data_IF_846070940923
#
_entry.id   IF_846070940923
#
_cell.length_a   1.000
_cell.length_b   1.000
_cell.length_c   1.000
_cell.angle_alpha   90.00
_cell.angle_beta   90.00
_cell.angle_gamma   90.00
#
_symmetry.space_group_name_H-M   'P 1'
#
loop_
_entity.id
_entity.type
_entity.pdbx_description
1 polymer ?
#
# COMPACT_ATOMS: atom_id res chain seq x y z
N UNK A 1 16.90 34.03 8.04
CA UNK A 1 17.33 32.12 8.61
C UNK A 1 16.34 31.85 6.95
N UNK A 2 16.74 31.20 6.49
CA UNK A 2 16.50 30.79 5.08
C UNK A 2 15.21 29.22 5.30
N UNK A 3 14.30 29.56 4.62
CA UNK A 3 13.49 28.08 4.69
C UNK A 3 13.79 27.50 3.37
N UNK A 4 14.15 25.90 3.87
CA UNK A 4 14.47 25.06 3.16
C UNK A 4 13.69 24.34 2.05
N UNK A 5 12.28 24.90 2.01
CA UNK A 5 11.25 25.16 1.10
C UNK A 5 11.04 26.55 -0.13
N UNK A 6 11.84 27.31 0.44
CA UNK A 6 12.24 28.55 -0.73
C UNK A 6 13.18 28.48 -1.91
N UNK A 7 13.98 27.59 -1.76
CA UNK A 7 15.02 26.60 -2.56
C UNK A 7 13.81 25.90 -3.73
N UNK A 8 12.69 25.76 -3.58
CA UNK A 8 12.27 24.34 -4.73
C UNK A 8 11.15 25.38 -5.31
N UNK A 9 11.33 25.62 -6.53
CA UNK A 9 10.23 26.32 -7.47
C UNK A 9 8.76 26.03 -7.19
N UNK A 10 8.17 26.53 -6.65
CA UNK A 10 6.45 26.11 -6.66
C UNK A 10 6.19 25.96 -8.23
N UNK A 11 5.35 25.84 -8.86
CA UNK A 11 4.69 26.27 -10.41
C UNK A 11 3.94 27.55 -9.97
N UNK A 12 5.05 28.71 -10.36
CA UNK A 12 4.07 29.93 -10.93
C UNK A 12 2.73 29.58 -11.50
N UNK A 13 1.74 30.13 -10.77
CA UNK A 13 0.29 30.76 -11.59
C UNK A 13 -0.48 29.46 -11.65
N UNK A 14 -0.54 28.43 -10.11
CA UNK A 14 -0.89 27.15 -10.14
C UNK A 14 -2.79 27.39 -10.48
N UNK A 15 -3.48 26.85 -11.57
CA UNK A 15 -4.71 26.60 -12.04
C UNK A 15 -5.41 25.84 -11.11
N UNK A 16 -6.27 26.70 -10.21
CA UNK A 16 -7.03 25.70 -8.50
C UNK A 16 -8.11 24.40 -9.61
N UNK A 17 -8.66 25.40 -10.78
CA UNK A 17 -9.88 24.39 -11.26
C UNK A 17 -9.74 23.47 -12.14
N UNK A 18 -8.00 23.18 -12.55
CA UNK A 18 -7.79 22.63 -13.42
C UNK A 18 -7.07 21.24 -12.69
N UNK A 19 -6.48 21.76 -11.24
CA UNK A 19 -5.49 20.69 -10.53
C UNK A 19 -7.00 19.85 -9.86
N UNK A 20 -8.54 20.49 -10.05
CA UNK A 20 -9.34 19.93 -9.25
C UNK A 20 -9.60 18.67 -9.21
N UNK A 21 -10.26 17.60 -8.40
CA UNK A 21 -10.78 16.03 -8.53
C UNK A 21 -9.72 15.56 -8.24
N UNK A 22 -9.63 14.16 -8.48
CA UNK A 22 -9.03 12.89 -8.23
C UNK A 22 -7.59 13.16 -8.83
N UNK A 23 -7.00 12.36 -8.27
CA UNK A 23 -5.45 12.05 -8.12
C UNK A 23 -5.06 10.47 -7.11
N UNK A 24 -4.35 10.00 -7.80
CA UNK A 24 -3.98 8.82 -7.02
C UNK A 24 -2.40 8.76 -6.84
N UNK A 25 -2.25 8.30 -5.59
CA UNK A 25 -0.35 8.11 -5.24
C UNK A 25 0.32 7.35 -5.77
N UNK A 26 1.28 7.49 -6.59
CA UNK A 26 2.20 6.44 -6.91
C UNK A 26 3.25 6.25 -6.31
N UNK A 27 4.04 7.31 -5.82
CA UNK A 27 5.09 6.71 -4.95
C UNK A 27 5.42 8.09 -4.24
N UNK A 28 6.46 7.96 -2.95
CA UNK A 28 6.69 9.20 -2.01
C UNK A 28 8.24 9.32 -1.83
N UNK A 29 9.14 9.69 -2.20
CA UNK A 29 10.42 9.82 -1.94
C UNK A 29 10.94 10.36 -0.73
N UNK A 30 11.23 10.02 0.60
CA UNK A 30 11.10 10.27 2.04
C UNK A 30 12.01 9.62 2.77
N UNK A 31 13.23 10.55 3.98
CA UNK A 31 13.55 9.80 5.12
C UNK A 31 13.15 9.40 5.81
N UNK A 32 11.83 9.53 6.01
CA UNK A 32 10.40 8.96 7.18
C UNK A 32 11.00 7.23 7.79
N UNK A 33 11.57 7.52 8.72
CA UNK A 33 11.53 6.03 9.43
C UNK A 33 10.55 5.29 9.16
N UNK A 34 9.33 5.41 9.30
CA UNK A 34 8.00 4.28 9.57
C UNK A 34 7.97 4.21 7.82
N UNK A 35 8.12 4.59 6.79
CA UNK A 35 8.38 4.24 5.45
C UNK A 35 9.51 3.32 5.11
N UNK A 36 10.59 3.75 5.73
CA UNK A 36 11.29 2.86 5.69
C UNK A 36 11.28 1.09 6.30
N UNK A 37 10.98 1.19 7.32
CA UNK A 37 10.24 -0.20 8.00
C UNK A 37 9.15 -0.77 7.39
N UNK A 38 7.89 0.01 7.10
CA UNK A 38 7.08 0.19 7.00
C UNK A 38 5.96 0.23 5.92
N UNK A 39 7.21 1.18 4.40
CA UNK A 39 6.67 1.10 3.24
C UNK A 39 6.36 0.14 2.21
N UNK A 40 6.74 -1.79 2.58
CA UNK A 40 6.30 -2.42 2.11
C UNK A 40 5.01 -2.74 2.41
N UNK A 41 4.34 -2.33 3.42
CA UNK A 41 2.61 -2.10 3.37
C UNK A 41 1.94 -1.27 3.01
N UNK A 42 2.50 0.00 2.15
CA UNK A 42 2.38 1.20 1.82
C UNK A 42 0.53 0.51 1.16
N UNK A 43 -0.20 1.89 1.19
CA UNK A 43 -2.29 0.96 1.05
C UNK A 43 -2.28 2.05 -0.19
N UNK A 44 -3.13 1.48 -1.42
CA UNK A 44 -3.23 2.27 -1.89
C UNK A 44 -4.26 3.89 -1.82
N UNK A 45 -3.71 5.03 -1.71
CA UNK A 45 -3.83 6.28 -1.73
C UNK A 45 -4.55 7.33 -2.83
N UNK A 46 -5.95 7.54 -2.50
CA UNK A 46 -6.74 8.86 -3.76
C UNK A 46 -6.73 10.06 -2.90
N UNK A 47 -6.25 11.08 -3.65
CA UNK A 47 -6.81 12.48 -3.64
C UNK A 47 -7.29 12.79 -4.02
N UNK A 48 -9.07 13.04 -3.29
CA UNK A 48 -9.50 14.36 -4.68
C UNK A 48 -9.42 15.71 -3.92
N UNK A 49 -9.21 16.57 -4.92
CA UNK A 49 -8.84 18.26 -4.31
C UNK A 49 -10.12 18.74 -5.00
N UNK A 50 -10.29 19.99 -3.86
CA UNK A 50 -11.51 20.87 -4.55
C UNK A 50 -10.98 22.89 -4.04
N UNK A 51 -11.21 23.14 -4.77
CA UNK A 51 -11.08 24.82 -4.50
C UNK A 51 -12.14 24.99 -3.77
N UNK A 52 -11.32 25.68 -2.71
CA UNK A 52 -12.10 26.53 -1.29
C UNK A 52 -11.78 28.38 -1.38
N UNK A 53 -12.05 28.72 -2.27
CA UNK A 53 -11.80 30.22 -2.36
C UNK A 53 -10.35 30.04 -3.13
N UNK A 54 -9.33 31.03 -1.92
CA UNK A 54 -7.71 30.67 -2.16
C UNK A 54 -7.35 29.27 -1.45
N UNK A 55 -7.80 28.61 -0.94
CA UNK A 55 -7.41 27.36 -0.32
C UNK A 55 -8.16 26.19 -0.91
N UNK A 56 -7.28 25.10 -0.99
CA UNK A 56 -7.74 23.80 -1.43
C UNK A 56 -8.04 23.12 -0.39
N UNK A 57 -9.85 22.41 -0.21
CA UNK A 57 -10.21 21.73 0.40
C UNK A 57 -9.76 19.93 0.02
N UNK A 58 -9.08 19.48 0.61
CA UNK A 58 -8.58 17.70 0.08
C UNK A 58 -8.73 16.78 0.63
N UNK A 59 -9.32 15.76 0.19
CA UNK A 59 -9.92 14.79 0.75
C UNK A 59 -8.78 13.44 0.44
N UNK A 60 -8.14 12.71 1.59
CA UNK A 60 -7.96 11.66 1.51
C UNK A 60 -8.00 10.45 1.47
N UNK A 61 -8.26 9.45 0.43
CA UNK A 61 -8.43 7.58 0.63
C UNK A 61 -7.47 7.17 0.75
N UNK A 62 -7.47 6.22 1.86
CA UNK A 62 -7.11 5.55 2.14
C UNK A 62 -7.40 3.86 2.14
N UNK A 63 -6.73 2.73 2.03
CA UNK A 63 -7.38 1.68 2.45
C UNK A 63 -6.38 0.63 3.69
N UNK A 64 -6.67 1.18 4.89
CA UNK A 64 -6.56 0.82 6.18
C UNK A 64 -7.25 -0.77 6.51
N UNK A 65 -6.63 -1.56 6.15
CA UNK A 65 -7.26 -2.92 6.49
C UNK A 65 -8.32 -3.73 5.74
N UNK A 66 -8.86 -2.67 4.55
CA UNK A 66 -9.74 -3.00 3.92
C UNK A 66 -11.09 -2.22 2.99
N UNK A 67 -11.74 -1.64 4.18
CA UNK A 67 -12.30 -0.41 3.79
C UNK A 67 -11.73 0.77 3.37
N UNK A 68 -12.45 1.82 2.83
CA UNK A 68 -11.91 3.19 2.62
C UNK A 68 -11.90 4.02 3.82
N UNK A 69 -10.85 4.44 4.34
CA UNK A 69 -10.73 5.19 5.30
C UNK A 69 -11.07 6.82 4.81
N UNK A 70 -11.38 7.96 4.97
CA UNK A 70 -11.58 9.28 4.15
C UNK A 70 -10.77 9.87 5.02
N UNK A 71 -10.17 10.86 5.46
CA UNK A 71 -9.38 11.94 6.16
C UNK A 71 -9.34 13.12 5.06
N UNK A 72 -10.33 14.05 5.87
CA UNK A 72 -10.33 15.50 5.12
C UNK A 72 -8.82 16.56 5.45
N UNK A 73 -8.72 17.18 4.72
CA UNK A 73 -7.48 18.53 5.39
C UNK A 73 -8.27 19.57 4.20
N UNK A 74 -7.62 20.46 4.75
CA UNK A 74 -7.79 22.15 4.31
C UNK A 74 -5.74 22.44 3.73
N UNK A 75 -5.75 22.47 2.72
CA UNK A 75 -4.86 23.41 2.22
C UNK A 75 -4.80 24.61 2.19
N UNK A 76 -4.29 25.42 3.22
CA UNK A 76 -4.67 26.88 3.64
C UNK A 76 -3.58 27.38 2.60
N UNK A 77 -4.56 28.77 2.11
CA UNK A 77 -3.31 29.78 1.09
C UNK A 77 -2.34 30.04 2.07
N UNK A 78 -1.19 30.81 1.26
CA UNK A 78 -0.08 31.41 1.26
C UNK A 78 0.66 32.87 1.28
N UNK A 79 -0.62 33.11 0.49
CA UNK A 79 -0.63 34.38 -0.23
C UNK A 79 0.23 34.15 -1.77
N UNK A 80 0.90 32.78 -2.21
CA UNK A 80 1.88 32.55 -3.07
C UNK A 80 1.12 31.58 -3.79
N UNK A 81 0.71 31.15 -4.75
CA UNK A 81 -0.10 30.24 -6.20
C UNK A 81 1.08 28.87 -5.80
N UNK A 82 0.67 27.74 -5.13
CA UNK A 82 1.04 26.46 -5.38
C UNK A 82 1.73 26.38 -3.84
N UNK A 83 1.67 27.37 -3.55
CA UNK A 83 2.30 26.89 -1.56
C UNK A 83 1.04 27.11 -0.90
N UNK A 84 1.14 25.97 0.10
CA UNK A 84 0.35 25.29 0.95
C UNK A 84 0.50 25.58 2.54
N UNK A 85 -0.29 25.21 3.40
CA UNK A 85 0.01 25.34 4.91
C UNK A 85 -0.87 24.20 5.34
N UNK A 86 -0.85 23.43 5.37
CA UNK A 86 -1.92 22.16 5.99
C UNK A 86 -1.41 22.44 7.81
N UNK A 87 -2.72 22.19 8.54
CA UNK A 87 -2.56 22.38 9.99
C UNK A 87 -2.19 21.00 10.28
N UNK A 88 -1.14 20.50 11.01
CA UNK A 88 -1.07 18.84 11.32
C UNK A 88 -0.97 19.18 12.89
N UNK A 89 -1.23 18.21 13.57
CA UNK A 89 -1.86 17.83 14.89
C UNK A 89 -0.47 17.99 16.04
N UNK A 90 0.26 18.87 15.49
CA UNK A 90 1.81 18.90 16.37
C UNK A 90 2.60 20.04 15.59
N UNK A 91 2.77 19.53 14.42
CA UNK A 91 3.73 20.16 13.92
C UNK A 91 2.97 20.80 12.13
N UNK A 92 3.24 22.21 11.77
CA UNK A 92 2.35 22.33 10.35
C UNK A 92 3.02 21.88 9.27
N UNK A 93 2.39 21.30 8.45
CA UNK A 93 3.13 20.25 7.25
C UNK A 93 2.75 21.90 6.07
N UNK A 94 4.36 22.40 5.46
CA UNK A 94 4.40 22.71 3.81
C UNK A 94 4.08 22.03 3.12
N UNK A 95 3.17 22.44 2.37
CA UNK A 95 3.08 21.13 0.51
C UNK A 95 3.47 22.66 -0.13
N UNK A 96 3.97 22.08 -1.50
CA UNK A 96 4.47 23.27 -2.56
C UNK A 96 3.67 21.77 -3.71
N UNK A 97 2.94 22.11 -4.57
CA UNK A 97 2.79 21.46 -6.46
C UNK A 97 3.85 22.29 -6.59
N UNK A 98 5.05 21.24 -7.21
CA UNK A 98 6.18 22.12 -7.93
C UNK A 98 5.87 21.97 -9.32
N UNK A 99 5.27 20.90 -9.52
CA UNK A 99 4.91 20.44 -11.51
C UNK A 99 3.86 19.76 -11.60
N UNK A 100 3.22 20.17 -12.59
CA UNK A 100 1.96 18.81 -12.95
C UNK A 100 1.53 19.64 -14.17
N UNK A 101 0.75 18.88 -15.31
CA UNK A 101 0.46 18.42 -16.20
C UNK A 101 -1.09 18.90 -15.78
N UNK A 102 -1.58 19.09 -15.30
CA UNK A 102 -3.02 18.91 -14.70
C UNK A 102 -3.48 17.64 -15.06
N UNK A 103 -3.17 16.88 -16.53
CA UNK A 103 -4.10 15.86 -17.51
C UNK A 103 -3.50 14.61 -16.70
N UNK A 104 -2.28 14.71 -16.17
CA UNK A 104 -1.88 13.16 -16.47
C UNK A 104 -0.80 13.17 -14.52
N UNK A 105 -0.03 14.16 -14.25
CA UNK A 105 0.72 13.72 -13.38
C UNK A 105 1.26 15.11 -12.61
N UNK A 106 1.00 15.03 -10.89
CA UNK A 106 1.70 16.22 -9.82
C UNK A 106 2.90 15.61 -9.09
N UNK A 107 3.77 16.66 -9.01
CA UNK A 107 4.76 16.49 -8.69
C UNK A 107 4.50 17.39 -6.83
N UNK A 108 4.43 16.83 -6.03
CA UNK A 108 4.23 17.60 -4.56
C UNK A 108 5.66 17.44 -3.75
N UNK A 109 5.99 18.34 -3.45
CA UNK A 109 6.69 18.87 -1.91
C UNK A 109 5.97 18.90 -1.22
N UNK A 110 6.24 17.96 0.09
CA UNK A 110 6.02 18.30 1.56
C UNK A 110 7.16 18.43 2.88
N UNK A 111 7.35 19.27 3.74
CA UNK A 111 8.30 19.48 4.17
C UNK A 111 7.10 19.48 5.45
N UNK A 112 7.50 18.67 6.35
CA UNK A 112 7.59 18.67 8.02
C UNK A 112 8.43 18.34 8.96
N UNK A 113 8.92 19.65 9.88
CA UNK A 113 10.08 19.45 10.75
C UNK A 113 11.19 19.77 10.69
N UNK A 114 11.47 20.58 9.33
CA UNK A 114 12.74 20.39 8.08
C UNK A 114 12.90 19.35 7.70
N UNK A 115 12.40 18.00 7.73
CA UNK A 115 12.39 16.54 7.03
C UNK A 115 11.78 17.00 5.76
N UNK A 116 11.77 17.00 4.57
CA UNK A 116 11.14 17.22 3.08
C UNK A 116 11.17 15.69 2.51
N UNK A 117 9.91 16.27 1.65
CA UNK A 117 9.49 14.40 0.97
C UNK A 117 8.83 15.10 -0.48
N UNK A 118 9.27 14.35 -1.23
CA UNK A 118 8.56 14.04 -2.14
C UNK A 118 7.76 13.42 -3.08
N UNK A 119 6.40 13.57 -3.69
CA UNK A 119 5.30 12.94 -4.24
C UNK A 119 4.84 13.05 -5.29
N UNK A 120 5.01 11.57 -6.17
CA UNK A 120 3.82 11.69 -7.40
C UNK A 120 2.72 11.11 -7.05
N UNK A 121 1.77 12.26 -7.52
CA UNK A 121 0.29 11.66 -8.04
C UNK A 121 0.61 11.50 -9.86
N UNK A 122 -0.85 11.19 -10.09
CA UNK A 122 -1.52 10.66 -11.14
C UNK A 122 -3.36 10.90 -11.57
N UNK A 123 -3.28 11.27 -12.43
CA UNK A 123 -4.98 11.14 -12.86
C UNK A 123 -5.53 9.83 -13.06
N UNK A 124 -4.56 8.95 -13.48
CA UNK A 124 -4.62 7.43 -14.32
C UNK A 124 -3.88 6.77 -13.95
N UNK A 125 -3.72 5.15 -14.09
CA UNK A 125 -2.81 4.28 -14.54
C UNK A 125 -2.95 3.73 -15.46
N UNK A 126 -2.09 3.24 -16.13
CA UNK A 126 -0.59 3.22 -15.55
C UNK A 126 -0.19 4.29 -15.42
N UNK A 127 1.16 4.40 -14.79
CA UNK A 127 1.46 5.91 -15.02
C UNK A 127 2.62 6.07 -16.23
N UNK A 128 3.30 7.40 -16.74
CA UNK A 128 3.80 7.11 -18.24
C UNK A 128 5.39 7.14 -17.44
N UNK A 129 6.56 6.57 -18.43
CA UNK A 129 7.94 6.38 -18.09
C UNK A 129 8.62 7.66 -17.99
N UNK A 130 8.30 8.90 -18.79
CA UNK A 130 8.48 9.89 -18.36
C UNK A 130 8.37 11.11 -16.82
N UNK A 131 6.57 10.53 -16.66
CA UNK A 131 6.08 10.88 -14.92
C UNK A 131 7.05 10.54 -13.97
N UNK A 132 7.65 8.88 -14.58
CA UNK A 132 8.49 8.60 -13.22
C UNK A 132 9.95 9.04 -13.39
N UNK A 133 10.72 9.46 -14.48
CA UNK A 133 11.54 9.87 -14.60
C UNK A 133 12.20 11.49 -14.11
N UNK A 134 11.02 12.30 -14.22
CA UNK A 134 10.93 13.52 -13.75
C UNK A 134 10.80 13.11 -12.27
N UNK A 135 9.91 12.32 -11.23
CA UNK A 135 10.02 11.73 -10.49
C UNK A 135 11.31 11.88 -9.43
N UNK A 136 12.20 10.90 -10.25
CA UNK A 136 13.49 10.17 -9.70
C UNK A 136 14.26 11.16 -10.30
N UNK A 137 14.06 12.27 -10.96
CA UNK A 137 14.87 13.85 -10.73
C UNK A 137 14.82 13.94 -9.84
N UNK A 138 13.57 14.82 -9.36
CA UNK A 138 13.07 15.44 -8.24
C UNK A 138 12.90 15.09 -7.02
N UNK A 139 13.49 13.71 -6.81
CA UNK A 139 13.92 12.87 -5.80
C UNK A 139 15.63 12.92 -5.36
N UNK A 140 16.38 12.87 -6.53
CA UNK A 140 17.85 13.31 -6.14
C UNK A 140 18.14 14.57 -6.00
N UNK A 141 17.37 15.67 -6.96
CA UNK A 141 17.41 17.17 -6.85
C UNK A 141 17.04 17.38 -5.28
N UNK A 142 16.20 16.75 -4.45
CA UNK A 142 16.13 16.65 -3.17
C UNK A 142 17.13 16.31 -1.83
N UNK A 143 18.21 15.55 -2.30
CA UNK A 143 18.82 15.12 -2.07
C UNK A 143 18.51 13.73 -1.23
N UNK A 144 17.54 12.95 -1.37
CA UNK A 144 17.23 11.71 -1.62
C UNK A 144 17.33 10.73 -2.50
N UNK A 145 17.53 9.06 -1.75
CA UNK A 145 18.30 8.35 -2.66
C UNK A 145 17.46 7.55 -3.04
N UNK A 146 17.51 6.77 -4.01
CA UNK A 146 16.58 5.58 -4.74
C UNK A 146 15.88 4.63 -4.02
N UNK A 147 16.51 4.19 -2.57
CA UNK A 147 16.22 3.31 -1.46
C UNK A 147 15.45 4.19 -0.65
N UNK A 148 15.22 5.51 -0.89
CA UNK A 148 13.88 6.34 -0.20
C UNK A 148 12.65 6.75 -0.85
N UNK A 149 12.68 5.75 -2.16
CA UNK A 149 11.71 6.10 -2.65
C UNK A 149 10.29 4.44 -2.74
N UNK A 150 9.38 5.20 -2.13
CA UNK A 150 8.66 3.96 -1.67
C UNK A 150 7.20 4.24 -2.88
N UNK A 151 7.21 3.27 -3.37
CA UNK A 151 6.10 2.93 -4.23
C UNK A 151 4.82 2.13 -3.86
N UNK A 152 3.32 3.29 -3.87
CA UNK A 152 2.35 3.06 -3.55
C UNK A 152 1.23 1.86 -4.50
N UNK A 153 0.71 1.02 -3.57
CA UNK A 153 0.09 -0.03 -4.37
C UNK A 153 -0.62 0.56 -6.16
N UNK A 154 -0.86 -0.21 -6.91
CA UNK A 154 -1.24 0.26 -7.85
C UNK A 154 -2.55 0.20 -8.22
N UNK A 155 -3.46 -0.42 -7.50
CA UNK A 155 -4.45 -0.77 -7.10
C UNK A 155 -5.29 -0.91 -5.42
N UNK A 156 -6.77 -1.07 -5.32
CA UNK A 156 -7.70 -1.29 -3.95
C UNK A 156 -7.50 0.51 -3.62
N UNK A 157 -7.18 1.30 -4.31
CA UNK A 157 -8.03 2.74 -3.93
C UNK A 157 -9.02 2.74 -3.97
N UNK A 158 -9.77 3.72 -3.01
CA UNK A 158 -10.83 4.43 -2.49
C UNK A 158 -11.22 5.43 -3.20
N UNK A 159 -12.25 5.75 -3.33
CA UNK A 159 -13.01 7.38 -4.08
C UNK A 159 -14.04 7.74 -2.99
N UNK A 160 -14.96 6.46 -2.59
CA UNK A 160 -15.99 7.12 -1.60
C UNK A 160 -15.95 6.11 0.20
N UNK A 161 -16.52 6.32 1.35
CA UNK A 161 -16.56 5.99 2.10
C UNK A 161 -17.72 6.03 3.21
N UNK A 162 -18.35 5.02 3.36
CA UNK A 162 -19.77 5.11 3.76
C UNK A 162 -19.57 5.87 4.99
N UNK A 163 -20.93 6.34 6.24
CA UNK A 163 -20.68 7.62 7.24
C UNK A 163 -20.57 6.55 8.53
N UNK A 164 -19.80 5.43 8.65
CA UNK A 164 -19.01 5.15 9.65
C UNK A 164 -17.58 4.82 9.41
N UNK A 165 -16.89 4.43 8.00
CA UNK A 165 -15.95 4.68 7.68
C UNK A 165 -15.40 6.02 6.75
N UNK A 166 -16.23 6.96 7.48
CA UNK A 166 -15.96 8.54 7.19
C UNK A 166 -15.80 8.47 8.91
N UNK A 167 -14.06 8.89 9.71
CA UNK A 167 -13.52 8.15 10.69
C UNK A 167 -13.39 6.84 9.81
N UNK A 168 -12.09 6.07 10.34
CA UNK A 168 -12.20 5.19 10.10
C UNK A 168 -12.10 4.20 8.98
N UNK A 169 -12.25 3.32 8.61
CA UNK A 169 -12.70 2.03 7.93
C UNK A 169 -11.87 0.36 8.26
N UNK A 170 -12.42 -0.41 7.56
CA UNK A 170 -11.62 -1.87 7.74
C UNK A 170 -12.31 -2.82 7.27
N UNK A 171 -11.50 -3.92 6.05
CA UNK A 171 -12.24 -4.99 4.96
C UNK A 171 -12.17 -4.93 3.39
N UNK A 172 -11.71 -5.73 2.99
CA UNK A 172 -12.19 -6.10 1.06
C UNK A 172 -12.66 -7.06 0.47
N UNK A 173 -13.37 -6.60 -1.03
CA UNK A 173 -14.35 -7.39 -1.55
C UNK A 173 -13.93 -8.40 -2.95
N UNK A 174 -14.65 -9.02 -3.57
CA UNK A 174 -14.09 -9.48 -4.94
C UNK A 174 -13.93 -8.93 -6.13
N UNK A 175 -14.24 -7.71 -6.20
CA UNK A 175 -13.55 -6.88 -7.03
C UNK A 175 -11.98 -6.56 -7.05
N UNK A 176 -11.28 -7.03 -5.48
CA UNK A 176 -10.14 -6.97 -5.51
C UNK A 176 -9.16 -7.93 -6.41
N UNK A 177 -9.82 -9.01 -7.51
CA UNK A 177 -9.12 -10.00 -7.52
C UNK A 177 -7.82 -9.80 -9.04
N UNK A 178 -8.37 -8.82 -9.56
CA UNK A 178 -7.32 -8.04 -10.57
C UNK A 178 -6.13 -8.04 -10.02
N UNK A 179 -6.30 -7.45 -8.22
CA UNK A 179 -5.23 -6.72 -7.99
C UNK A 179 -4.32 -7.77 -7.06
N UNK A 180 -4.67 -9.08 -6.79
CA UNK A 180 -3.77 -10.04 -5.93
C UNK A 180 -2.99 -10.73 -7.28
N UNK A 181 -1.93 -10.34 -8.10
CA UNK A 181 -1.30 -11.41 -8.44
C UNK A 181 -0.50 -12.16 -7.46
N UNK A 182 -0.17 -13.57 -8.45
CA UNK A 182 0.51 -14.84 -7.86
C UNK A 182 1.73 -14.51 -7.26
N UNK A 183 2.06 -14.62 -5.98
CA UNK A 183 2.98 -14.63 -5.23
C UNK A 183 3.55 -15.82 -5.07
N UNK A 184 4.75 -16.17 -4.60
CA UNK A 184 5.71 -17.49 -4.60
C UNK A 184 5.83 -17.29 -2.80
N UNK A 185 5.78 -17.81 -1.83
CA UNK A 185 6.19 -17.49 -1.04
C UNK A 185 7.32 -19.40 -0.34
N UNK A 186 8.43 -18.48 -0.40
CA UNK A 186 9.59 -19.61 0.22
C UNK A 186 9.99 -19.59 1.55
N UNK A 187 9.31 -20.67 2.40
CA UNK A 187 10.07 -21.23 3.75
C UNK A 187 11.37 -21.69 4.30
N UNK A 188 12.37 -20.95 4.88
CA UNK A 188 13.35 -21.26 5.16
C UNK A 188 13.59 -21.49 6.51
N UNK A 189 13.76 -23.06 6.60
CA UNK A 189 14.02 -23.10 8.08
C UNK A 189 15.38 -22.58 8.55
N UNK A 190 14.96 -21.85 9.86
CA UNK A 190 16.53 -21.08 10.54
C UNK A 190 16.59 -21.98 11.90
N UNK A 191 17.61 -21.69 12.58
CA UNK A 191 18.05 -22.36 13.83
C UNK A 191 16.89 -22.04 15.04
N UNK A 192 16.62 -23.23 15.85
CA UNK A 192 15.59 -22.84 16.71
C UNK A 192 14.21 -23.43 16.29
N UNK A 193 14.09 -24.15 15.36
CA UNK A 193 12.87 -23.98 14.74
C UNK A 193 12.30 -23.33 14.08
N UNK A 194 13.04 -21.95 13.86
CA UNK A 194 12.32 -20.61 13.75
C UNK A 194 12.10 -20.66 11.90
N UNK A 195 11.06 -20.08 11.30
CA UNK A 195 11.28 -19.92 9.88
C UNK A 195 11.37 -18.48 9.33
N UNK A 196 12.11 -18.28 7.87
CA UNK A 196 12.39 -16.86 7.19
C UNK A 196 11.57 -17.69 6.38
N UNK A 197 9.97 -16.48 6.28
CA UNK A 197 9.42 -16.51 5.03
C UNK A 197 9.75 -15.36 4.16
N UNK A 198 9.97 -15.72 2.87
CA UNK A 198 10.26 -14.52 2.06
C UNK A 198 9.06 -15.14 1.11
N UNK A 199 8.61 -13.63 0.63
CA UNK A 199 7.30 -13.74 -0.38
C UNK A 199 7.74 -12.86 -1.33
N UNK A 200 7.39 -13.16 -2.64
CA UNK A 200 8.20 -12.28 -3.88
C UNK A 200 6.64 -12.44 -5.09
N UNK A 201 6.15 -10.86 -5.42
CA UNK A 201 5.41 -10.63 -6.68
C UNK A 201 5.66 -9.94 -7.62
N UNK A 202 5.31 -10.40 -8.80
CA UNK A 202 5.37 -9.30 -9.98
C UNK A 202 4.90 -8.16 -9.52
N UNK A 203 5.03 -6.89 -10.27
CA UNK A 203 4.22 -5.73 -10.41
C UNK A 203 4.67 -5.37 -11.52
N UNK A 204 4.36 -5.12 -12.81
CA UNK A 204 4.71 -4.75 -13.93
C UNK A 204 5.68 -5.30 -14.33
N UNK A 205 7.07 -4.27 -14.55
CA UNK A 205 8.42 -5.14 -15.11
C UNK A 205 9.22 -5.33 -13.67
N UNK A 206 8.88 -5.32 -12.44
CA UNK A 206 9.78 -5.50 -11.26
C UNK A 206 9.27 -6.92 -10.69
N UNK A 207 10.06 -7.03 -9.43
CA UNK A 207 9.89 -8.15 -8.58
C UNK A 207 9.79 -7.44 -7.09
N UNK A 208 8.51 -7.50 -6.60
CA UNK A 208 8.38 -7.16 -4.78
C UNK A 208 9.29 -7.98 -4.30
N UNK A 209 9.90 -7.82 -3.28
CA UNK A 209 9.93 -9.26 -2.17
C UNK A 209 9.89 -8.32 -1.43
N UNK A 210 9.01 -9.20 0.31
CA UNK A 210 8.52 -8.98 1.37
C UNK A 210 9.46 -10.05 2.31
N UNK A 211 9.92 -10.18 3.67
CA UNK A 211 10.47 -11.42 4.44
C UNK A 211 9.86 -10.71 5.71
N UNK A 212 9.75 -12.13 6.53
CA UNK A 212 9.14 -12.07 7.92
C UNK A 212 9.75 -13.15 8.69
N UNK A 213 10.15 -13.26 9.93
CA UNK A 213 10.30 -14.67 10.84
C UNK A 213 8.89 -15.15 11.52
N UNK A 214 8.82 -16.33 11.64
CA UNK A 214 7.78 -17.35 12.13
C UNK A 214 8.54 -17.59 13.50
N UNK A 215 8.04 -17.78 14.76
CA UNK A 215 8.71 -18.18 15.64
C UNK A 215 7.69 -19.29 16.17
N UNK A 216 8.18 -20.46 16.34
CA UNK A 216 7.37 -21.82 16.80
C UNK A 216 6.61 -21.34 18.09
N UNK A 217 5.76 -21.80 18.19
CA UNK A 217 4.98 -21.58 19.57
C UNK A 217 4.83 -23.77 20.05
N UNK A 218 4.61 -23.53 21.68
CA UNK A 218 4.76 -24.97 22.56
C UNK A 218 4.00 -25.67 21.71
N UNK A 219 2.83 -25.47 20.41
CA UNK A 219 1.81 -26.26 20.03
C UNK A 219 2.81 -26.80 18.38
N UNK A 220 2.74 -27.87 17.92
CA UNK A 220 2.82 -28.26 16.66
C UNK A 220 2.16 -27.42 15.58
N UNK A 221 2.56 -27.28 14.42
CA UNK A 221 1.76 -26.24 13.61
C UNK A 221 1.56 -24.91 13.81
N UNK A 222 1.45 -24.44 15.51
CA UNK A 222 1.24 -22.87 15.73
C UNK A 222 2.56 -22.28 15.98
N UNK A 223 2.02 -21.07 15.46
CA UNK A 223 3.70 -19.67 15.03
C UNK A 223 3.06 -18.55 15.51
N UNK A 224 4.14 -17.60 15.50
CA UNK A 224 4.03 -16.46 15.83
C UNK A 224 4.53 -15.49 14.92
N UNK A 225 4.09 -14.70 14.26
CA UNK A 225 5.21 -13.43 13.77
C UNK A 225 5.77 -12.60 14.06
N UNK A 226 7.58 -12.52 14.27
CA UNK A 226 8.03 -11.51 14.66
C UNK A 226 7.96 -10.22 14.33
N UNK A 227 7.10 -9.73 15.04
CA UNK A 227 6.86 -7.93 14.66
C UNK A 227 8.04 -7.19 15.57
N UNK A 228 8.91 -6.72 14.53
CA UNK A 228 9.47 -5.09 14.63
C UNK A 228 9.51 -4.05 15.29
N UNK A 229 8.06 -3.86 15.48
CA UNK A 229 7.46 -2.97 15.90
C UNK A 229 5.90 -3.18 16.56
N UNK A 230 5.77 -2.51 17.88
CA UNK A 230 4.66 -2.65 18.62
C UNK A 230 4.00 -3.63 19.07
N UNK A 231 4.10 -4.17 20.15
CA UNK A 231 3.61 -5.17 21.09
C UNK A 231 2.16 -5.27 20.99
N UNK A 232 1.20 -4.25 20.42
CA UNK A 232 -0.29 -4.33 20.08
C UNK A 232 -0.16 -4.99 18.91
N UNK A 233 0.25 -5.35 17.99
CA UNK A 233 -0.06 -6.25 16.90
C UNK A 233 0.38 -7.15 16.88
N UNK A 234 -0.18 -8.57 16.92
CA UNK A 234 0.10 -9.94 16.74
C UNK A 234 -1.02 -10.46 15.69
N UNK A 235 0.19 -11.46 15.01
CA UNK A 235 -0.13 -12.26 13.86
C UNK A 235 0.03 -13.51 14.52
N UNK A 236 -1.25 -14.91 14.88
CA UNK A 236 -1.10 -15.87 15.31
C UNK A 236 -1.66 -16.73 13.93
N UNK A 237 -0.56 -17.77 13.36
CA UNK A 237 -0.21 -18.36 13.03
C UNK A 237 -1.16 -20.36 13.10
N UNK A 238 -2.28 -20.72 12.06
CA UNK A 238 -2.05 -21.91 12.53
C UNK A 238 -2.17 -22.94 11.50
N UNK A 239 -1.11 -23.77 11.08
CA UNK A 239 -1.28 -24.92 9.99
C UNK A 239 -2.19 -25.91 10.59
N UNK A 240 -3.57 -25.56 9.79
CA UNK A 240 -4.65 -26.59 10.11
C UNK A 240 -4.67 -27.79 9.41
N UNK A 241 -4.01 -28.21 8.38
CA UNK A 241 -3.96 -29.26 7.42
C UNK A 241 -2.68 -29.20 6.47
N UNK A 242 -1.55 -30.41 6.29
CA UNK A 242 -0.60 -29.88 5.20
C UNK A 242 -0.36 -31.57 5.07
N UNK A 243 -0.26 -31.99 4.26
CA UNK A 243 0.96 -33.42 3.93
C UNK A 243 2.22 -33.07 3.94
N UNK A 244 2.16 -31.97 4.14
CA UNK A 244 4.11 -31.79 4.15
C UNK A 244 4.79 -31.71 2.72
N UNK A 245 3.98 -32.24 1.76
CA UNK A 245 4.64 -32.42 0.03
C UNK A 245 4.35 -31.63 -0.79
N UNK A 246 2.50 -31.31 -0.71
CA UNK A 246 1.80 -31.05 -1.82
C UNK A 246 1.36 -29.89 -1.60
N UNK A 247 0.60 -29.73 -0.40
CA UNK A 247 -0.46 -28.64 -0.26
C UNK A 247 0.33 -28.42 1.54
N UNK A 248 -0.19 -26.97 2.21
CA UNK A 248 -0.46 -26.45 3.38
C UNK A 248 -1.95 -25.62 3.22
N UNK A 249 -2.61 -25.97 3.99
CA UNK A 249 -4.01 -24.95 4.67
C UNK A 249 -3.31 -24.52 6.06
N UNK A 250 -3.47 -23.29 6.05
CA UNK A 250 -2.97 -22.20 7.07
C UNK A 250 -3.92 -20.90 7.33
N UNK A 251 -4.05 -20.57 8.93
CA UNK A 251 -5.11 -20.17 9.35
C UNK A 251 -3.97 -18.76 10.15
N UNK A 252 -4.13 -17.53 9.42
CA UNK A 252 -3.94 -16.30 10.14
C UNK A 252 -4.77 -15.74 10.65
N UNK A 253 -4.12 -15.73 11.96
CA UNK A 253 -5.15 -14.14 12.75
C UNK A 253 -4.56 -12.82 12.80
N UNK A 254 -4.73 -11.96 12.76
CA UNK A 254 -3.86 -10.45 12.96
C UNK A 254 -4.93 -9.62 13.78
N UNK A 255 -4.45 -9.53 15.18
CA UNK A 255 -5.04 -8.50 15.79
C UNK A 255 -4.27 -7.80 16.00
N UNK A 256 -5.23 -6.47 15.46
CA UNK A 256 -4.03 -5.10 15.63
C UNK A 256 -5.34 -4.10 16.84
N UNK A 257 -4.65 -3.37 16.70
CA UNK A 257 -5.46 -2.13 17.49
C UNK A 257 -6.92 -2.10 17.72
N UNK A 258 -7.44 -2.44 16.66
CA UNK A 258 -9.11 -1.95 16.27
C UNK A 258 -9.76 -2.71 15.65
N UNK A 259 -9.17 -4.10 14.68
CA UNK A 259 -9.72 -5.15 14.08
C UNK A 259 -9.03 -6.16 14.10
N UNK A 260 -9.50 -7.25 13.92
CA UNK A 260 -8.99 -8.84 13.70
C UNK A 260 -9.43 -9.10 12.22
N UNK A 261 -8.01 -9.50 11.90
CA UNK A 261 -7.86 -9.54 10.00
C UNK A 261 -7.75 -11.02 10.07
N UNK A 262 -8.99 -11.63 9.52
CA UNK A 262 -8.85 -13.34 9.42
C UNK A 262 -8.18 -13.54 7.69
N UNK A 263 -7.13 -14.72 8.09
CA UNK A 263 -6.70 -14.87 6.48
C UNK A 263 -6.64 -16.23 6.41
N UNK A 264 -7.13 -17.30 5.48
CA UNK A 264 -6.94 -18.35 5.28
C UNK A 264 -6.17 -18.76 3.92
N UNK A 265 -5.30 -19.03 3.60
CA UNK A 265 -4.29 -19.70 2.52
C UNK A 265 -3.95 -21.03 2.54
N UNK A 266 -4.24 -21.22 1.02
CA UNK A 266 -4.12 -22.43 0.73
C UNK A 266 -3.28 -22.73 -0.63
N UNK A 267 -1.45 -22.81 0.55
CA UNK A 267 -0.66 -22.93 -0.10
C UNK A 267 -0.25 -24.07 -0.75
N UNK A 268 0.08 -24.87 -2.19
CA UNK A 268 0.49 -25.68 -2.70
C UNK A 268 1.70 -25.62 -3.34
N UNK A 269 2.59 -26.42 -3.25
CA UNK A 269 4.12 -26.44 -3.92
C UNK A 269 3.52 -26.81 -5.58
N UNK A 270 2.43 -26.44 -6.02
CA UNK A 270 2.43 -27.09 -7.78
C UNK A 270 0.90 -26.74 -7.49
N UNK A 271 0.58 -25.75 -9.16
CA UNK A 271 -0.46 -24.69 -9.17
C UNK A 271 -1.36 -26.17 -10.01
N UNK A 272 -1.51 -27.60 -9.91
CA UNK A 272 -2.71 -28.55 -9.78
C UNK A 272 -3.06 -28.72 -8.56
N UNK A 273 -4.00 -28.02 -7.80
CA UNK A 273 -4.51 -28.40 -6.52
C UNK A 273 -5.85 -29.63 -6.62
N UNK A 274 -5.80 -30.75 -5.80
CA UNK A 274 -7.07 -31.38 -6.15
C UNK A 274 -8.16 -30.64 -5.67
N UNK A 275 -9.45 -31.02 -6.17
CA UNK A 275 -10.47 -30.46 -5.81
C UNK A 275 -11.69 -30.35 -4.39
N UNK A 276 -10.44 -31.63 -3.79
CA UNK A 276 -11.49 -32.22 -2.10
C UNK A 276 -10.51 -31.20 -1.33
N UNK A 277 -9.28 -30.77 -1.46
CA UNK A 277 -8.17 -29.46 -0.87
C UNK A 277 -9.11 -28.24 -1.36
N UNK A 278 -9.66 -27.50 -2.59
CA UNK A 278 -10.28 -26.47 -3.08
C UNK A 278 -11.62 -26.30 -1.68
N UNK A 279 -12.07 -27.33 -2.00
CA UNK A 279 -13.27 -27.62 -1.09
C UNK A 279 -13.48 -27.42 0.16
N UNK A 280 -12.05 -28.10 1.03
CA UNK A 280 -11.69 -27.74 2.21
C UNK A 280 -11.33 -26.55 2.63
N UNK A 281 -10.89 -25.60 1.95
CA UNK A 281 -10.37 -24.18 1.99
C UNK A 281 -12.10 -23.40 2.06
N UNK A 282 -12.72 -24.03 0.97
CA UNK A 282 -13.78 -23.06 1.04
C UNK A 282 -14.56 -23.32 2.62
N UNK A 283 -14.33 -24.65 3.18
CA UNK A 283 -15.26 -24.93 4.25
C UNK A 283 -14.91 -23.75 5.43
N UNK A 284 -13.24 -24.48 5.53
CA UNK A 284 -12.71 -23.41 6.69
C UNK A 284 -12.65 -21.64 6.76
N UNK A 285 -13.21 -21.10 5.48
CA UNK A 285 -13.58 -19.62 5.18
C UNK A 285 -14.81 -19.63 5.38
N UNK A 286 -15.38 -20.47 5.31
CA UNK A 286 -17.31 -20.20 5.74
C UNK A 286 -16.63 -20.20 7.13
N UNK A 287 -16.44 -21.25 8.20
CA UNK A 287 -16.41 -20.98 9.84
C UNK A 287 -15.53 -19.69 10.26
N UNK A 288 -14.73 -19.04 9.24
CA UNK A 288 -14.18 -18.14 10.10
C UNK A 288 -15.21 -16.44 9.53
N UNK A 289 -16.48 -16.95 9.24
CA UNK A 289 -17.59 -16.46 8.82
C UNK A 289 -16.83 -15.23 7.00
N UNK A 290 -16.25 -15.67 6.55
CA UNK A 290 -15.86 -15.11 5.21
C UNK A 290 -16.56 -15.93 4.25
N UNK A 291 -17.24 -14.91 3.40
CA UNK A 291 -18.31 -15.12 1.89
C UNK A 291 -17.28 -15.20 1.16
N UNK A 292 -18.44 -15.71 0.16
CA UNK A 292 -18.06 -16.08 -1.10
C UNK A 292 -17.08 -14.66 -1.98
N UNK A 293 -17.69 -13.66 -1.51
CA UNK A 293 -16.66 -12.91 -1.64
C UNK A 293 -15.74 -11.82 -1.30
N UNK A 294 -15.13 -12.81 -0.50
CA UNK A 294 -13.45 -12.71 0.03
C UNK A 294 -12.80 -13.66 -0.81
N UNK A 295 -13.12 -14.51 -1.38
CA UNK A 295 -12.20 -15.47 -2.04
C UNK A 295 -11.30 -15.29 -3.27
N UNK A 296 -9.92 -15.71 -3.40
CA UNK A 296 -9.53 -14.94 -4.27
C UNK A 296 -8.92 -16.37 -5.02
N UNK A 297 -8.48 -17.00 -5.76
CA UNK A 297 -7.66 -17.45 -6.64
C UNK A 297 -7.22 -16.86 -7.34
N UNK A 298 -5.79 -16.94 -7.48
CA UNK A 298 -4.74 -16.18 -8.63
C UNK A 298 -4.92 -16.40 -9.89
N UNK A 299 -5.57 -15.88 -11.05
CA UNK A 299 -5.55 -16.31 -12.59
C UNK A 299 -4.05 -16.37 -13.24
N UNK A 300 -3.54 -17.80 -13.45
CA UNK A 300 -2.89 -18.63 -14.05
C UNK A 300 -2.96 -18.41 -15.27
N UNK A 301 -3.68 -17.92 -16.32
CA UNK A 301 -4.19 -17.75 -17.48
C UNK A 301 -3.45 -16.63 -18.04
N UNK A 302 -1.57 -16.48 -17.84
CA UNK A 302 -0.64 -15.91 -18.03
C UNK A 302 -0.77 -16.60 -20.00
N UNK A 303 -0.97 -15.53 -20.89
CA UNK A 303 -0.61 -15.60 -22.33
C UNK A 303 1.30 -15.91 -22.00
N UNK A 304 1.35 -16.78 -22.10
CA UNK A 304 3.26 -16.69 -22.15
C UNK A 304 3.72 -17.98 -22.34
N UNK A 305 3.25 -19.18 -23.16
CA UNK A 305 4.13 -20.54 -23.48
C UNK A 305 3.22 -20.50 -25.01
N UNK A 306 3.19 -19.86 -25.85
CA UNK A 306 2.78 -19.88 -27.17
C UNK A 306 4.48 -20.60 -28.00
N UNK A 307 4.23 -21.78 -27.91
CA UNK A 307 5.76 -22.83 -28.37
C UNK A 307 5.71 -21.91 -30.19
N UNK A 308 7.00 -21.64 -30.41
CA UNK A 308 7.00 -21.08 -31.82
C UNK A 308 8.41 -22.53 -31.72
N UNK A 309 8.06 -23.19 -33.16
CA UNK A 309 8.57 -24.63 -33.32
C UNK A 309 7.62 -25.76 -32.46
#
# INVERSE_FOLDING_TARGET
>A
MLDHLTSYRALKDLLYPMFAGTWRLVAVGSPCRFLQEQGHRAEATTLHAAPQGAAMAVSTFRKLDGICWQVRHLFGDTGVPGRFLLQGARVPVRVVVAETDYQNFAILYLEKARKLSVKLYVRSLPVSDSALDVFEQRVREANLTEHQIFFFPKYGFCETADQFHILNGTAYNREHRALLNPYITLFELKNNSHFQVTNSMTRGKRCDIWSYTLIPTSKPGQFTVENKGSETDKEDIQVIETDYIKFSLVLSIRQTSSHTITRVSLLGRNWRIPRKMVDRFICLTRTQNLTKNNFVFPDVTGNGFLGSG
#
